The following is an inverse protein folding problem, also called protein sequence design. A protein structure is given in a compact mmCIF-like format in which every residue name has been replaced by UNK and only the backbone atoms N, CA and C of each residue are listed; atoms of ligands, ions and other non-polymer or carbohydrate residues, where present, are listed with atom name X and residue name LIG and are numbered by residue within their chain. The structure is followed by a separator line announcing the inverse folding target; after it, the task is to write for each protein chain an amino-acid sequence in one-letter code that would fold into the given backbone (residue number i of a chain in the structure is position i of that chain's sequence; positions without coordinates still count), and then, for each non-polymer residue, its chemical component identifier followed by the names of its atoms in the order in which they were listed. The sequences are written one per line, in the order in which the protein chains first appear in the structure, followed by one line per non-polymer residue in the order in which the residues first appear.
data_IF_249081127553
#
_entry.id   IF_249081127553
#
_cell.length_a   1.000
_cell.length_b   1.000
_cell.length_c   1.000
_cell.angle_alpha   90.00
_cell.angle_beta   90.00
_cell.angle_gamma   90.00
#
_symmetry.space_group_name_H-M   'P 1'
#
loop_
_entity.id
_entity.type
_entity.pdbx_description
1 polymer ?
#
# COMPACT_ATOMS: atom_id res chain seq x y z
N UNK A 1 -33.40 2.75 23.33
CA UNK A 1 -31.86 2.79 23.39
C UNK A 1 -31.53 4.19 22.66
N UNK A 2 -31.10 5.44 23.24
CA UNK A 2 -30.63 6.55 22.59
C UNK A 2 -29.19 5.75 22.33
N UNK A 3 -28.88 6.38 21.14
CA UNK A 3 -27.85 5.61 20.04
C UNK A 3 -26.96 6.75 20.19
N UNK A 4 -25.57 7.03 20.78
CA UNK A 4 -24.36 7.52 20.83
C UNK A 4 -24.27 8.15 19.26
N UNK A 5 -24.14 8.95 18.90
CA UNK A 5 -23.98 9.81 17.72
C UNK A 5 -22.09 10.89 18.09
N UNK A 6 -21.72 10.70 17.25
CA UNK A 6 -20.16 11.29 17.43
C UNK A 6 -20.33 11.90 15.53
N UNK A 7 -19.77 13.44 15.75
CA UNK A 7 -19.77 13.80 14.60
C UNK A 7 -17.77 13.95 13.93
N UNK A 8 -18.03 14.07 13.16
CA UNK A 8 -16.35 14.05 11.88
C UNK A 8 -16.78 14.63 10.65
N UNK A 9 -15.73 15.51 10.53
CA UNK A 9 -15.41 16.29 9.05
C UNK A 9 -15.55 15.32 8.03
N UNK A 10 -14.94 14.26 7.99
CA UNK A 10 -14.50 13.01 7.30
C UNK A 10 -14.95 11.58 7.73
N UNK A 11 -15.69 10.91 7.19
CA UNK A 11 -15.20 9.17 7.72
C UNK A 11 -14.92 8.71 6.63
N UNK A 12 -13.50 7.64 6.95
CA UNK A 12 -13.15 6.76 5.63
C UNK A 12 -13.63 5.23 6.26
N UNK A 13 -13.78 4.34 5.32
CA UNK A 13 -14.06 3.13 5.74
C UNK A 13 -13.35 2.17 4.99
N UNK A 14 -12.64 2.03 5.95
CA UNK A 14 -11.67 0.79 5.51
C UNK A 14 -9.79 0.89 5.59
N UNK A 15 -9.16 0.90 6.71
CA UNK A 15 -8.30 0.87 7.08
C UNK A 15 -6.68 0.28 5.61
N UNK A 16 -7.11 -0.10 4.75
CA UNK A 16 -5.94 -0.63 3.90
C UNK A 16 -5.45 0.62 3.71
N UNK A 17 -4.43 0.26 2.51
CA UNK A 17 -3.45 1.40 1.70
C UNK A 17 -3.82 2.51 1.11
N UNK A 18 -4.99 2.24 0.31
CA UNK A 18 -6.36 3.90 0.01
C UNK A 18 -6.68 4.63 0.91
N UNK A 19 -7.34 4.10 2.24
CA UNK A 19 -8.02 4.57 3.34
C UNK A 19 -6.74 5.30 4.14
N UNK A 20 -6.11 4.43 4.55
CA UNK A 20 -4.56 4.93 4.88
C UNK A 20 -3.88 6.79 4.21
N UNK A 21 -4.00 6.29 3.33
CA UNK A 21 -3.08 7.08 2.57
C UNK A 21 -3.67 8.51 2.46
N UNK A 22 -5.59 8.26 2.26
CA UNK A 22 -6.38 9.39 2.37
C UNK A 22 -6.35 10.46 3.77
N UNK A 23 -6.56 9.36 4.53
CA UNK A 23 -6.56 10.16 5.94
C UNK A 23 -5.42 10.49 6.19
N UNK A 24 -4.04 10.20 6.08
CA UNK A 24 -2.50 11.05 5.93
C UNK A 24 -2.93 12.61 5.11
N UNK A 25 -3.13 11.90 3.80
CA UNK A 25 -3.09 13.38 2.54
C UNK A 25 -4.32 14.31 3.53
N UNK A 26 -5.45 14.40 4.04
CA UNK A 26 -6.16 15.03 4.65
C UNK A 26 -5.21 15.91 5.56
N UNK A 27 -5.21 15.07 6.96
CA UNK A 27 -4.12 15.22 7.52
C UNK A 27 -3.00 16.64 7.24
N UNK A 28 -2.03 16.34 6.14
CA UNK A 28 -1.35 17.11 5.75
C UNK A 28 -2.00 18.33 5.49
N UNK A 29 -3.00 18.29 4.51
CA UNK A 29 -3.69 19.20 3.99
C UNK A 29 -4.14 19.85 4.90
N UNK A 30 -4.59 20.09 5.63
CA UNK A 30 -5.51 20.58 7.03
C UNK A 30 -5.45 19.77 7.95
N UNK A 31 -4.02 20.32 9.05
CA UNK A 31 -4.40 19.72 10.31
C UNK A 31 -5.35 19.20 11.43
N UNK A 32 -6.04 20.33 11.21
CA UNK A 32 -7.29 20.49 12.21
C UNK A 32 -8.40 19.81 11.55
N UNK A 33 -8.39 19.12 10.39
CA UNK A 33 -10.32 18.11 10.24
C UNK A 33 -10.15 16.65 11.27
N UNK A 34 -10.81 16.60 11.19
CA UNK A 34 -11.94 15.58 12.30
C UNK A 34 -11.74 14.37 11.46
N UNK A 35 -11.15 13.28 11.26
CA UNK A 35 -11.07 12.04 10.38
C UNK A 35 -11.33 11.31 11.08
N UNK A 36 -12.15 10.36 10.81
CA UNK A 36 -12.64 8.73 11.90
C UNK A 36 -12.25 7.98 11.20
N UNK A 37 -11.60 7.43 10.43
CA UNK A 37 -11.42 5.93 10.14
C UNK A 37 -11.89 4.74 10.92
N UNK A 38 -12.45 3.91 10.13
CA UNK A 38 -13.25 2.65 10.70
C UNK A 38 -12.60 1.67 9.93
N UNK A 39 -12.42 0.16 10.54
CA UNK A 39 -11.53 -0.85 10.17
C UNK A 39 -12.73 -1.90 10.74
N UNK A 40 -12.89 -2.76 10.00
CA UNK A 40 -13.67 -4.14 10.37
C UNK A 40 -13.05 -5.21 11.17
N UNK A 41 -11.72 -5.53 10.78
CA UNK A 41 -10.76 -5.76 11.48
C UNK A 41 -10.77 -5.57 13.12
N UNK A 42 -9.55 -6.36 13.81
CA UNK A 42 -9.40 -5.91 15.44
C UNK A 42 -8.11 -4.73 15.34
N UNK A 43 -7.43 -5.01 14.23
CA UNK A 43 -6.42 -4.03 14.04
C UNK A 43 -6.04 -3.79 12.48
N UNK A 44 -5.43 -2.76 12.21
CA UNK A 44 -5.17 -2.08 10.55
C UNK A 44 -3.79 -3.11 10.34
N UNK A 45 -4.04 -3.89 9.07
CA UNK A 45 -3.79 -4.88 8.66
C UNK A 45 -3.64 -5.96 9.03
N UNK A 46 -4.72 -6.85 9.62
CA UNK A 46 -5.15 -8.22 10.18
C UNK A 46 -5.48 -9.05 8.79
N UNK A 47 -5.94 -8.48 8.06
CA UNK A 47 -6.57 -8.65 6.70
C UNK A 47 -5.77 -8.87 5.74
N UNK A 48 -4.36 -8.32 5.38
CA UNK A 48 -3.28 -7.65 4.62
C UNK A 48 -2.44 -9.17 4.35
N UNK A 49 -2.11 -9.78 3.30
CA UNK A 49 -1.39 -10.63 2.73
C UNK A 49 0.30 -9.97 2.70
N UNK A 50 1.11 -10.27 3.69
CA UNK A 50 2.19 -10.30 3.72
C UNK A 50 3.41 -11.07 2.15
N UNK A 51 4.61 -10.67 2.13
CA UNK A 51 5.42 -10.87 1.13
C UNK A 51 5.28 -10.38 -0.66
N UNK A 52 4.53 -9.44 -0.26
CA UNK A 52 4.21 -8.12 -1.42
C UNK A 52 5.95 -7.58 -2.01
N UNK A 53 6.11 -7.67 -3.33
CA UNK A 53 6.33 -6.28 -3.66
C UNK A 53 5.99 -5.37 -3.44
N UNK A 54 6.52 -3.88 -3.34
CA UNK A 54 5.95 -3.28 -3.03
C UNK A 54 6.62 -1.68 -3.69
N UNK A 55 6.06 -0.65 -4.66
CA UNK A 55 5.98 -0.34 -5.78
C UNK A 55 6.23 1.05 -4.61
N UNK A 56 7.75 1.87 -4.71
CA UNK A 56 7.44 2.82 -3.66
C UNK A 56 7.11 4.15 -4.04
N UNK A 57 6.42 4.46 -5.68
CA UNK A 57 6.19 5.72 -6.06
C UNK A 57 4.82 6.33 -5.24
N UNK A 58 4.09 5.60 -4.61
CA UNK A 58 2.83 6.44 -4.52
C UNK A 58 3.84 6.51 -2.61
N UNK A 59 4.47 6.00 -2.21
CA UNK A 59 4.99 6.61 -1.12
C UNK A 59 5.92 7.79 -1.24
N UNK A 60 6.66 7.51 -1.89
CA UNK A 60 7.59 8.84 -2.44
C UNK A 60 6.43 10.16 -2.72
N UNK A 61 5.54 9.96 -3.21
CA UNK A 61 4.36 11.26 -3.27
C UNK A 61 3.80 11.83 -2.19
N UNK A 62 3.21 10.31 -1.04
CA UNK A 62 3.20 10.90 0.45
C UNK A 62 3.70 11.15 1.43
N UNK A 63 4.93 10.40 1.17
CA UNK A 63 6.26 10.73 2.54
C UNK A 63 7.41 11.38 1.23
N UNK A 64 7.94 12.15 1.14
CA UNK A 64 9.44 12.39 -0.04
C UNK A 64 10.28 11.90 1.05
N UNK A 65 10.02 12.21 2.64
CA UNK A 65 10.84 11.79 3.25
C UNK A 65 11.57 10.33 3.93
N UNK A 66 10.24 9.57 3.52
CA UNK A 66 9.97 8.11 4.13
C UNK A 66 11.12 7.11 4.41
N UNK A 67 12.81 7.66 3.72
CA UNK A 67 13.87 6.82 3.83
C UNK A 67 14.18 7.55 5.42
N UNK A 68 14.39 8.03 5.43
CA UNK A 68 14.31 9.16 7.26
C UNK A 68 13.38 8.55 8.49
N UNK A 69 12.44 7.93 8.28
CA UNK A 69 11.30 8.79 8.90
C UNK A 69 11.12 6.56 9.29
N UNK A 70 12.43 5.91 8.62
CA UNK A 70 12.61 4.18 9.49
C UNK A 70 11.48 3.44 8.86
N UNK A 71 10.94 3.53 7.60
CA UNK A 71 9.89 2.92 6.83
C UNK A 71 10.13 1.28 7.01
N UNK A 72 9.31 0.58 7.55
CA UNK A 72 9.85 -1.41 6.78
C UNK A 72 10.30 -1.47 5.44
N UNK A 73 10.78 -0.98 4.76
CA UNK A 73 11.15 -1.37 3.79
C UNK A 73 12.33 -0.93 3.41
N UNK A 74 13.14 -2.44 3.43
CA UNK A 74 14.15 -2.59 3.37
C UNK A 74 15.10 -3.51 2.56
N UNK A 75 14.22 -4.01 1.81
CA UNK A 75 14.65 -5.20 0.60
C UNK A 75 14.37 -4.90 -0.57
N UNK A 76 15.71 -4.39 -1.82
CA UNK A 76 15.21 -4.39 -2.69
C UNK A 76 14.95 -5.30 -3.59
N UNK A 77 13.97 -5.44 -4.53
CA UNK A 77 13.89 -6.38 -5.58
C UNK A 77 15.47 -6.34 -6.89
N UNK A 78 15.84 -7.22 -6.74
CA UNK A 78 17.16 -7.33 -7.74
C UNK A 78 17.18 -8.00 -8.71
N UNK A 79 16.48 -9.04 -8.76
CA UNK A 79 16.15 -10.37 -9.83
C UNK A 79 14.12 -10.21 -9.84
N UNK A 80 13.89 -10.40 -10.97
CA UNK A 80 13.01 -11.49 -11.38
C UNK A 80 12.58 -11.48 -12.52
N UNK A 81 11.47 -12.85 -12.50
CA UNK A 81 11.57 -13.69 -13.52
C UNK A 81 10.12 -14.05 -13.52
N UNK A 82 9.72 -14.15 -14.78
CA UNK A 82 8.20 -14.38 -15.73
C UNK A 82 8.46 -15.77 -16.04
N UNK A 83 7.30 -16.31 -15.39
CA UNK A 83 7.30 -17.74 -16.19
C UNK A 83 6.11 -18.58 -16.50
N UNK A 84 6.04 -19.34 -17.48
CA UNK A 84 4.83 -19.76 -17.29
C UNK A 84 4.96 -21.00 -17.18
N UNK A 85 4.16 -21.82 -16.19
CA UNK A 85 3.84 -23.37 -16.25
C UNK A 85 3.14 -23.70 -17.30
N UNK A 86 3.16 -25.06 -17.10
CA UNK A 86 2.86 -25.85 -18.06
C UNK A 86 2.24 -27.11 -17.18
N UNK A 87 1.82 -28.10 -17.72
CA UNK A 87 1.69 -29.82 -16.73
C UNK A 87 3.30 -30.63 -16.16
N UNK A 88 4.31 -29.98 -17.21
CA UNK A 88 5.26 -30.36 -17.26
C UNK A 88 6.44 -30.18 -17.41
N UNK A 89 6.45 -28.66 -17.56
CA UNK A 89 7.32 -27.96 -18.34
C UNK A 89 7.06 -26.61 -17.68
N UNK A 90 8.35 -25.64 -18.28
CA UNK A 90 7.88 -24.38 -17.75
C UNK A 90 8.49 -23.78 -18.71
N UNK A 91 7.98 -22.33 -19.22
CA UNK A 91 8.88 -21.48 -20.14
C UNK A 91 9.14 -20.15 -19.36
N UNK A 92 10.74 -19.97 -19.19
CA UNK A 92 11.03 -18.21 -18.80
C UNK A 92 11.31 -17.32 -20.12
N UNK A 93 10.10 -16.39 -19.52
CA UNK A 93 9.91 -15.01 -20.55
C UNK A 93 10.88 -13.97 -20.17
N UNK A 94 11.43 -13.69 -20.94
CA UNK A 94 12.36 -12.55 -20.73
C UNK A 94 11.53 -11.31 -20.42
N UNK A 95 12.19 -10.80 -19.09
CA UNK A 95 11.84 -9.53 -18.81
C UNK A 95 11.55 -8.47 -19.39
N UNK A 96 12.71 -8.66 -20.04
CA UNK A 96 13.03 -6.96 -20.51
C UNK A 96 11.63 -6.70 -22.16
N UNK A 97 11.28 -7.94 -22.64
CA UNK A 97 9.70 -7.56 -22.81
C UNK A 97 8.77 -6.82 -22.34
N UNK A 98 8.38 -7.60 -21.00
CA UNK A 98 7.00 -6.94 -20.13
C UNK A 98 6.90 -5.52 -20.28
N UNK A 99 6.04 -5.13 -20.35
CA UNK A 99 5.45 -3.59 -19.62
C UNK A 99 6.69 -2.76 -18.88
N UNK A 100 6.66 -1.56 -18.75
CA UNK A 100 7.41 -1.18 -17.54
C UNK A 100 6.73 -1.29 -16.19
N UNK A 101 5.29 -1.18 -16.71
CA UNK A 101 4.37 -0.98 -15.35
C UNK A 101 4.51 -2.87 -14.28
N UNK A 102 5.24 -3.76 -15.39
CA UNK A 102 5.70 -5.12 -14.68
C UNK A 102 6.88 -5.37 -14.17
N UNK A 103 7.81 -4.27 -14.16
CA UNK A 103 9.33 -3.91 -13.68
C UNK A 103 9.00 -3.69 -12.12
N UNK A 104 10.02 -4.85 -11.32
CA UNK A 104 10.04 -4.42 -9.90
C UNK A 104 11.39 -4.47 -9.54
N UNK A 105 12.56 -4.46 -10.25
CA UNK A 105 13.16 -3.44 -9.91
C UNK A 105 13.69 -2.51 -9.22
N UNK A 106 14.06 -2.41 -8.00
CA UNK A 106 14.30 -1.18 -6.96
C UNK A 106 13.17 -1.48 -6.07
N UNK A 107 11.89 -1.86 -6.57
CA UNK A 107 10.91 -1.78 -5.62
C UNK A 107 11.18 -2.54 -4.33
#
# INVERSE_FOLDING_TARGET
MSREVMEYDVVIVGGGPSGLSTAIKLKQLNPDINVCLLEKASEIGAHILSGNVFETRALDELFPNWKELNAPIKTKVNKEKFIFLGKSKFLSWPTWLLPKVQHNKNN
#
